data_IF_419644611212
#
_entry.id   IF_419644611212
#
_cell.length_a   1.000
_cell.length_b   1.000
_cell.length_c   1.000
_cell.angle_alpha   90.00
_cell.angle_beta   90.00
_cell.angle_gamma   90.00
#
_symmetry.space_group_name_H-M   'P 1'
#
loop_
_entity.id
_entity.type
_entity.pdbx_description
1 polymer ?
#
# COMPACT_ATOMS: atom_id res chain seq x y z
N UNK A 1 -13.28 24.92 11.66
CA UNK A 1 -13.50 23.24 10.97
C UNK A 1 -12.27 22.68 11.74
N UNK A 2 -11.59 21.80 12.49
CA UNK A 2 -10.55 21.50 12.56
C UNK A 2 -9.77 20.59 11.78
N UNK A 3 -8.90 20.94 10.93
CA UNK A 3 -8.16 19.96 10.11
C UNK A 3 -7.65 18.55 11.13
N UNK A 4 -8.65 17.25 10.57
CA UNK A 4 -7.60 15.80 10.85
C UNK A 4 -6.85 15.79 10.33
N UNK A 5 -5.77 16.16 11.09
CA UNK A 5 -4.40 15.32 10.05
C UNK A 5 -4.45 14.04 9.70
N UNK A 6 -4.38 13.75 8.62
CA UNK A 6 -4.41 11.99 8.34
C UNK A 6 -3.52 11.59 7.60
N UNK A 7 -2.56 11.61 9.16
CA UNK A 7 -1.42 10.32 9.82
C UNK A 7 -2.26 9.07 9.56
N UNK A 8 -1.87 8.23 9.10
CA UNK A 8 -2.54 6.70 9.54
C UNK A 8 -2.76 7.17 10.79
N UNK A 9 -3.93 6.83 11.48
CA UNK A 9 -4.36 6.99 12.77
C UNK A 9 -4.08 5.33 13.41
N UNK A 10 -2.82 5.30 12.70
CA UNK A 10 -2.68 3.91 13.45
C UNK A 10 -3.29 3.22 15.20
N UNK A 11 -4.51 3.12 15.13
CA UNK A 11 -4.99 2.72 16.03
C UNK A 11 -3.92 1.75 16.73
N UNK A 12 -3.57 1.58 17.83
CA UNK A 12 -2.49 1.21 18.33
C UNK A 12 -2.47 -0.18 18.65
N UNK A 13 -2.35 -1.15 17.55
CA UNK A 13 -2.83 -2.66 17.74
C UNK A 13 -1.93 -3.42 18.68
N UNK A 14 -2.97 -3.77 19.61
CA UNK A 14 -2.82 -4.57 20.57
C UNK A 14 -1.87 -5.79 20.12
N UNK A 15 -0.69 -6.85 21.08
CA UNK A 15 0.08 -7.53 20.47
C UNK A 15 -0.36 -8.31 20.02
N UNK A 16 -1.77 -9.04 21.11
CA UNK A 16 -2.53 -9.72 19.97
C UNK A 16 -2.61 -9.81 18.87
N UNK A 17 -3.19 -8.43 18.06
CA UNK A 17 -3.63 -8.08 16.90
C UNK A 17 -2.68 -8.09 15.99
N UNK A 18 -1.45 -7.71 16.44
CA UNK A 18 -0.39 -7.76 15.65
C UNK A 18 0.15 -9.47 15.39
N UNK A 19 0.48 -10.37 16.35
CA UNK A 19 0.41 -11.51 16.24
C UNK A 19 -0.29 -12.08 15.09
N UNK A 20 -1.66 -11.90 15.73
CA UNK A 20 -3.12 -12.91 14.68
C UNK A 20 -2.48 -12.39 13.34
N UNK A 21 -2.14 -11.05 13.21
CA UNK A 21 -1.91 -10.46 11.28
C UNK A 21 -0.38 -11.17 11.25
N UNK A 22 0.41 -10.77 11.73
CA UNK A 22 1.64 -11.33 11.09
C UNK A 22 1.42 -12.85 10.55
N UNK A 23 0.66 -14.14 11.68
CA UNK A 23 0.50 -14.99 11.17
C UNK A 23 -0.25 -15.31 10.15
N UNK A 24 -1.47 -14.76 9.82
CA UNK A 24 -2.10 -14.44 9.15
C UNK A 24 -1.68 -14.36 7.74
N UNK A 25 -0.89 -13.11 7.75
CA UNK A 25 0.44 -13.04 6.48
C UNK A 25 0.72 -13.93 6.17
N UNK A 26 1.61 -14.49 6.84
CA UNK A 26 2.11 -15.85 6.78
C UNK A 26 1.45 -16.83 6.22
N UNK A 27 0.08 -16.93 6.84
CA UNK A 27 -0.43 -18.52 6.47
C UNK A 27 -0.99 -17.95 4.88
N UNK A 28 -1.09 -16.74 4.93
CA UNK A 28 -1.77 -16.28 3.09
C UNK A 28 -0.68 -15.95 2.22
N UNK A 29 0.43 -16.34 2.32
CA UNK A 29 1.50 -16.02 1.43
C UNK A 29 1.84 -17.50 0.90
N UNK A 30 1.48 -18.72 1.84
CA UNK A 30 1.98 -19.49 2.08
C UNK A 30 1.05 -20.44 1.32
N UNK A 31 -0.75 -20.51 1.56
CA UNK A 31 -1.10 -20.99 1.03
C UNK A 31 -2.40 -20.27 0.13
N UNK A 32 -2.30 -19.74 0.26
CA UNK A 32 -3.55 -18.29 -0.50
C UNK A 32 -4.35 -18.12 0.30
N UNK A 33 -5.12 -17.28 -0.09
CA UNK A 33 -6.55 -16.58 1.08
C UNK A 33 -7.30 -17.74 1.00
N UNK A 34 -7.53 -17.99 0.04
CA UNK A 34 -9.30 -18.84 -0.23
C UNK A 34 -9.40 -20.71 0.84
N UNK A 35 -7.64 -20.86 0.79
CA UNK A 35 -7.08 -21.99 0.99
C UNK A 35 -6.94 -22.04 2.57
N UNK A 36 -6.11 -20.91 3.32
CA UNK A 36 -5.94 -20.46 4.85
C UNK A 36 -6.92 -20.89 5.51
N UNK A 37 -6.92 -21.51 6.24
CA UNK A 37 -7.44 -21.91 7.60
C UNK A 37 -7.70 -21.02 8.53
N UNK A 38 -8.50 -20.12 9.06
CA UNK A 38 -8.55 -19.46 9.93
C UNK A 38 -7.74 -20.17 11.53
N UNK A 39 -8.32 -21.27 11.84
CA UNK A 39 -7.76 -22.29 12.79
C UNK A 39 -6.51 -22.87 13.41
N UNK A 40 -5.68 -22.67 11.68
CA UNK A 40 -4.53 -22.70 11.89
C UNK A 40 -3.47 -21.39 11.63
N UNK A 41 -4.46 -20.26 11.73
CA UNK A 41 -3.94 -19.09 12.26
C UNK A 41 -4.01 -18.83 13.34
N UNK A 42 -5.15 -18.92 14.13
CA UNK A 42 -5.05 -19.01 15.51
C UNK A 42 -4.18 -19.74 16.61
N UNK A 43 -4.37 -21.17 15.99
CA UNK A 43 -2.82 -22.31 16.43
C UNK A 43 -1.91 -21.35 16.43
N UNK A 44 -1.04 -20.71 15.67
CA UNK A 44 0.19 -20.15 15.18
C UNK A 44 0.39 -19.01 15.99
N UNK A 45 -0.81 -18.41 15.90
CA UNK A 45 -0.68 -16.88 16.70
C UNK A 45 -0.74 -17.32 18.23
N UNK A 46 -0.80 -18.27 18.85
CA UNK A 46 -1.03 -18.49 20.58
C UNK A 46 -2.56 -18.38 21.01
N UNK A 47 -3.42 -17.80 20.09
CA UNK A 47 -4.86 -17.87 20.99
C UNK A 47 -6.18 -18.30 20.00
N UNK A 48 -7.15 -18.53 21.11
CA UNK A 48 -8.16 -19.19 20.64
C UNK A 48 -8.96 -18.69 19.83
N UNK A 49 -9.83 -19.82 18.86
CA UNK A 49 -10.59 -18.97 17.86
C UNK A 49 -11.33 -17.95 17.62
N UNK A 50 -12.12 -18.41 19.08
CA UNK A 50 -12.99 -17.07 19.72
C UNK A 50 -12.65 -15.79 19.91
N UNK A 51 -11.31 -15.57 20.09
CA UNK A 51 -10.26 -14.32 19.87
C UNK A 51 -9.85 -13.92 18.44
N UNK A 52 -10.15 -14.76 17.47
CA UNK A 52 -9.84 -14.36 16.40
C UNK A 52 -11.39 -13.73 15.48
N UNK A 53 -12.46 -14.56 15.48
CA UNK A 53 -13.41 -14.40 15.23
C UNK A 53 -14.43 -13.52 16.04
N UNK A 54 -13.66 -12.69 17.41
CA UNK A 54 -14.16 -11.47 17.91
C UNK A 54 -13.84 -10.51 17.48
N UNK A 55 -12.85 -10.11 16.49
CA UNK A 55 -11.92 -9.34 16.36
C UNK A 55 -11.97 -9.51 14.56
N UNK A 56 -12.15 -10.40 14.02
CA UNK A 56 -12.15 -10.27 12.57
C UNK A 56 -13.22 -11.53 12.10
N UNK A 57 -14.39 -10.91 12.22
CA UNK A 57 -15.91 -12.04 11.93
C UNK A 57 -15.38 -13.17 10.47
N UNK A 58 -14.58 -12.55 9.95
CA UNK A 58 -14.68 -13.57 8.64
C UNK A 58 -13.21 -13.16 8.10
N UNK A 59 -13.03 -14.40 7.25
CA UNK A 59 -11.73 -14.57 6.74
C UNK A 59 -11.53 -13.10 5.43
N UNK A 60 -12.05 -12.64 5.23
CA UNK A 60 -12.11 -11.78 4.07
C UNK A 60 -12.04 -10.08 4.88
N UNK A 61 -12.62 -10.32 6.68
CA UNK A 61 -12.66 -9.22 7.24
C UNK A 61 -10.69 -9.40 8.03
N UNK A 62 -10.15 -10.77 8.02
CA UNK A 62 -8.81 -10.51 8.83
C UNK A 62 -8.02 -10.59 7.47
N UNK A 63 -7.87 -10.61 6.41
CA UNK A 63 -7.65 -10.09 4.80
C UNK A 63 -7.26 -9.19 4.95
N UNK A 64 -8.62 -8.30 4.44
CA UNK A 64 -8.76 -6.64 4.92
C UNK A 64 -7.95 -6.27 5.37
N UNK A 65 -7.78 -6.55 7.09
CA UNK A 65 -6.91 -6.46 7.92
C UNK A 65 -5.86 -6.55 7.71
N UNK A 66 -5.12 -7.28 7.29
CA UNK A 66 -4.07 -7.41 6.96
C UNK A 66 -3.14 -6.67 5.68
N UNK A 67 -4.03 -6.64 4.76
CA UNK A 67 -3.79 -6.04 3.65
C UNK A 67 -3.69 -4.31 3.97
N UNK A 68 -4.31 -3.68 4.67
CA UNK A 68 -4.88 -2.48 5.03
C UNK A 68 -3.07 -1.99 5.83
N UNK A 69 -2.72 -2.73 7.03
CA UNK A 69 -1.39 -3.10 7.36
C UNK A 69 -0.23 -3.05 6.70
N UNK A 70 -0.63 -3.88 5.69
CA UNK A 70 0.83 -4.02 4.81
C UNK A 70 0.85 -2.82 3.74
N UNK A 71 -0.10 -1.75 3.85
CA UNK A 71 -0.15 -1.02 2.68
C UNK A 71 0.11 0.34 3.79
N UNK A 72 0.25 0.13 4.79
CA UNK A 72 0.85 1.23 5.88
C UNK A 72 2.08 1.20 5.99
N UNK A 73 2.73 -0.13 6.46
CA UNK A 73 3.92 -0.51 6.10
C UNK A 73 4.66 -0.14 4.88
N UNK A 74 4.12 -0.46 3.43
CA UNK A 74 4.39 0.30 2.49
C UNK A 74 4.59 1.79 2.12
N UNK A 75 3.72 2.47 2.88
CA UNK A 75 3.41 3.99 2.72
C UNK A 75 4.30 4.17 3.56
N UNK A 76 4.66 3.79 4.40
CA UNK A 76 5.83 4.36 5.72
C UNK A 76 6.99 4.30 5.15
N UNK A 77 7.56 3.00 4.38
CA UNK A 77 8.96 3.25 4.25
C UNK A 77 9.28 3.95 2.71
N UNK A 78 7.73 4.24 1.94
CA UNK A 78 7.94 5.08 1.16
C UNK A 78 8.47 6.98 1.44
N UNK A 79 7.24 7.39 2.65
CA UNK A 79 7.24 8.67 3.40
C UNK A 79 9.22 8.61 3.94
N UNK A 80 9.75 7.46 4.03
CA UNK A 80 10.84 7.16 4.78
C UNK A 80 12.10 7.86 3.62
N UNK A 81 11.97 6.72 3.17
CA UNK A 81 12.59 6.60 1.82
C UNK A 81 13.35 8.66 0.98
N UNK A 82 12.25 9.31 1.26
CA UNK A 82 12.03 9.88 0.57
C UNK A 82 12.38 11.47 1.31
N UNK A 83 13.00 10.93 2.58
CA UNK A 83 13.48 12.31 3.92
C UNK A 83 14.51 13.19 3.17
N UNK A 84 14.70 14.25 2.86
CA UNK A 84 15.49 15.30 2.96
C UNK A 84 15.28 15.08 0.95
N UNK A 85 14.44 15.24 0.26
CA UNK A 85 14.64 15.46 -1.33
C UNK A 85 13.59 16.12 -1.59
N UNK A 86 13.87 16.67 -2.92
CA UNK A 86 12.98 17.98 -3.25
C UNK A 86 12.09 16.95 -4.00
N UNK A 87 10.35 17.86 -4.58
CA UNK A 87 9.72 17.18 -4.61
C UNK A 87 9.48 16.44 -6.44
N UNK A 88 10.81 16.84 -6.94
CA UNK A 88 10.66 15.60 -8.29
C UNK A 88 11.76 14.81 -7.31
N UNK A 89 12.52 14.47 -7.16
CA UNK A 89 13.31 13.81 -6.69
C UNK A 89 12.61 12.55 -5.65
N UNK A 90 11.96 13.27 -4.89
CA UNK A 90 10.93 12.47 -4.17
C UNK A 90 9.46 11.28 -5.48
N UNK A 91 8.80 12.02 -5.92
CA UNK A 91 8.52 11.54 -6.96
C UNK A 91 9.01 10.21 -7.71
N UNK A 92 10.43 10.52 -8.08
CA UNK A 92 11.52 9.33 -8.70
C UNK A 92 11.75 8.30 -7.89
N UNK A 93 11.69 8.64 -6.86
CA UNK A 93 12.08 7.41 -5.75
C UNK A 93 11.35 6.73 -4.94
N UNK A 94 9.87 7.77 -4.90
CA UNK A 94 8.61 7.13 -4.26
C UNK A 94 8.23 6.13 -5.09
N UNK A 95 8.24 6.37 -6.63
CA UNK A 95 7.56 5.47 -7.41
C UNK A 95 8.75 4.26 -7.99
N UNK A 96 10.11 4.52 -7.94
CA UNK A 96 11.02 3.63 -8.33
C UNK A 96 10.87 2.40 -6.71
N UNK A 97 10.98 3.18 -5.67
CA UNK A 97 11.04 2.10 -4.64
C UNK A 97 9.27 1.39 -4.32
N UNK A 98 8.43 1.73 -4.98
CA UNK A 98 6.98 1.20 -4.84
C UNK A 98 7.00 0.31 -5.97
N UNK A 99 7.18 0.29 -6.88
CA UNK A 99 6.96 -1.05 -7.79
C UNK A 99 8.40 -2.07 -7.52
N UNK A 100 9.21 -2.16 -6.77
CA UNK A 100 10.31 -3.15 -6.03
C UNK A 100 9.72 -3.58 -5.29
N UNK A 101 9.04 -2.73 -4.25
CA UNK A 101 8.44 -3.20 -3.04
C UNK A 101 6.90 -4.35 -3.12
N UNK A 102 6.30 -3.91 -4.81
CA UNK A 102 4.88 -4.54 -4.92
C UNK A 102 5.41 -5.97 -5.56
N UNK A 103 6.85 -5.72 -6.60
CA UNK A 103 6.86 -7.18 -7.33
C UNK A 103 7.65 -8.01 -6.39
N UNK A 104 8.52 -7.49 -5.56
CA UNK A 104 8.98 -8.10 -4.40
C UNK A 104 8.21 -9.29 -2.97
N UNK A 105 6.73 -8.36 -3.67
CA UNK A 105 5.77 -9.02 -1.94
C UNK A 105 5.54 -10.57 -2.47
N UNK A 106 5.24 -11.19 -1.57
CA UNK A 106 5.19 -12.78 -1.85
C UNK A 106 3.28 -13.05 -1.62
N UNK A 107 2.85 -12.41 -1.14
CA UNK A 107 1.66 -11.31 -1.07
C UNK A 107 0.87 -11.18 -2.31
N UNK A 108 1.40 -10.13 -2.74
CA UNK A 108 1.01 -9.80 -4.06
C UNK A 108 1.37 -10.66 -4.86
N UNK A 109 1.88 -11.39 -5.34
CA UNK A 109 2.49 -12.55 -6.21
C UNK A 109 1.46 -13.50 -6.23
N UNK A 110 1.06 -13.95 -4.95
CA UNK A 110 0.02 -15.03 -4.27
C UNK A 110 -1.62 -14.24 -5.24
N UNK A 111 -1.38 -13.07 -4.94
CA UNK A 111 -3.05 -12.68 -5.24
C UNK A 111 -3.05 -12.44 -6.75
N UNK A 112 -1.95 -11.87 -7.40
CA UNK A 112 -1.84 -11.73 -8.62
C UNK A 112 -2.17 -13.17 -9.92
N UNK A 113 -1.28 -13.53 -9.28
CA UNK A 113 -1.05 -15.30 -10.08
C UNK A 113 -2.63 -16.38 -9.88
N UNK A 114 -2.88 -15.99 -8.39
CA UNK A 114 -3.70 -17.46 -8.17
C UNK A 114 -5.57 -16.77 -7.31
N UNK A 115 -5.25 -15.53 -7.08
CA UNK A 115 -6.37 -15.23 -6.77
C UNK A 115 -6.96 -14.24 -7.36
N UNK A 116 -6.76 -13.49 -8.55
CA UNK A 116 -6.55 -12.22 -9.03
C UNK A 116 -8.04 -11.29 -8.89
N UNK A 117 -9.31 -12.51 -8.71
CA UNK A 117 -10.59 -11.93 -8.35
C UNK A 117 -10.28 -10.91 -6.82
N UNK A 118 -9.54 -11.34 -5.79
CA UNK A 118 -9.54 -10.64 -5.19
C UNK A 118 -8.19 -8.90 -4.65
N UNK A 119 -7.84 -8.52 -6.24
CA UNK A 119 -7.93 -7.31 -6.52
C UNK A 119 -9.30 -6.30 -6.65
N UNK A 120 -10.22 -6.97 -6.80
CA UNK A 120 -11.14 -5.95 -7.03
C UNK A 120 -12.41 -5.82 -4.91
N UNK A 121 -11.38 -6.57 -4.27
CA UNK A 121 -11.61 -5.86 -3.06
C UNK A 121 -10.88 -4.96 -2.74
N UNK A 122 -10.11 -4.47 -3.46
CA UNK A 122 -9.31 -3.57 -2.96
C UNK A 122 -9.99 -1.86 -3.72
N UNK A 123 -11.06 -2.52 -4.81
CA UNK A 123 -12.14 -1.50 -5.50
C UNK A 123 -13.21 -1.02 -4.59
N UNK A 124 -13.67 -2.25 -3.53
CA UNK A 124 -14.97 -2.21 -2.70
C UNK A 124 -14.75 -1.19 -1.50
N UNK A 125 -14.05 -0.46 -2.00
CA UNK A 125 -14.40 1.04 -0.93
C UNK A 125 -14.12 0.97 0.87
N UNK A 126 -13.06 -0.22 1.03
CA UNK A 126 -12.69 -0.31 2.78
C UNK A 126 -11.47 -0.60 2.78
N UNK A 127 -10.95 -1.39 2.13
CA UNK A 127 -9.70 -1.83 2.60
C UNK A 127 -8.57 -1.59 2.01
N UNK A 128 -8.51 -0.67 0.91
CA UNK A 128 -7.56 0.06 0.32
C UNK A 128 -7.66 1.36 0.25
N UNK A 129 -7.63 1.91 1.52
CA UNK A 129 -8.08 3.91 1.41
C UNK A 129 -7.11 4.64 0.66
N UNK A 130 -7.58 4.44 -0.62
CA UNK A 130 -7.26 5.21 -1.35
C UNK A 130 -7.32 7.09 -1.36
N UNK A 131 -8.27 7.47 -0.87
CA UNK A 131 -8.27 9.04 -0.53
C UNK A 131 -7.01 9.17 0.96
N UNK A 132 -6.85 8.29 1.39
CA UNK A 132 -5.79 8.69 2.82
C UNK A 132 -4.19 7.99 1.95
N UNK A 133 -4.04 7.47 1.13
CA UNK A 133 -3.02 7.02 0.64
C UNK A 133 -2.56 8.28 -0.68
N UNK A 134 -3.41 9.09 -1.15
CA UNK A 134 -3.56 10.34 -2.28
C UNK A 134 -2.89 11.40 -1.07
N UNK A 135 -4.06 11.31 0.08
CA UNK A 135 -3.24 12.41 1.35
C UNK A 135 -2.06 12.50 1.63
N UNK A 136 -1.35 10.83 1.80
CA UNK A 136 -0.35 10.92 2.04
C UNK A 136 1.20 11.48 1.11
N UNK A 137 0.52 10.78 0.24
CA UNK A 137 1.78 11.48 -0.78
C UNK A 137 1.34 12.93 -1.36
N UNK A 138 0.45 13.69 -1.24
CA UNK A 138 0.51 15.14 -1.07
C UNK A 138 1.11 15.82 -0.05
N UNK A 139 1.22 14.98 1.56
CA UNK A 139 1.80 15.74 2.40
C UNK A 139 3.33 15.36 1.90
N UNK A 140 3.71 14.53 1.62
CA UNK A 140 5.11 13.97 1.26
C UNK A 140 5.77 15.34 0.41
N UNK A 141 5.14 15.55 -0.68
CA UNK A 141 5.63 16.72 -1.88
C UNK A 141 5.57 17.99 -0.85
N UNK A 142 4.02 18.41 -0.07
CA UNK A 142 4.69 19.48 0.99
C UNK A 142 5.47 19.49 1.56
N UNK A 143 6.00 18.46 2.17
CA UNK A 143 7.36 17.90 3.23
C UNK A 143 8.43 18.50 2.44
N UNK A 144 8.36 17.87 1.12
CA UNK A 144 9.67 18.01 0.15
C UNK A 144 9.73 19.20 -0.44
N UNK A 145 8.86 19.81 -0.02
CA UNK A 145 9.17 22.06 -0.88
C UNK A 145 8.14 22.18 -2.04
N UNK A 146 7.01 21.43 -1.97
CA UNK A 146 5.98 21.39 -3.48
C UNK A 146 4.93 22.53 -2.96
N UNK A 147 5.42 23.90 -3.88
CA UNK A 147 4.59 25.39 -3.57
C UNK A 147 3.25 25.31 -4.55
N UNK A 148 2.71 24.18 -5.07
CA UNK A 148 1.67 24.34 -5.21
C UNK A 148 0.54 24.15 -3.78
N UNK A 149 -0.49 24.69 -4.49
CA UNK A 149 -2.11 24.74 -3.51
C UNK A 149 -2.26 23.15 -2.62
N UNK A 150 -2.64 23.31 -1.90
CA UNK A 150 -3.23 22.35 -1.18
C UNK A 150 -3.93 21.41 -2.00
N UNK A 151 -4.80 22.20 -2.74
CA UNK A 151 -5.67 21.79 -3.68
C UNK A 151 -5.78 20.82 -4.79
N UNK A 152 -4.67 21.71 -5.16
CA UNK A 152 -3.52 20.83 -6.13
C UNK A 152 -2.68 19.78 -5.92
N UNK A 153 -2.25 19.42 -4.62
CA UNK A 153 -1.37 18.82 -4.05
C UNK A 153 -2.34 17.30 -3.90
N UNK A 154 -3.39 17.41 -3.44
CA UNK A 154 -4.44 16.19 -3.25
C UNK A 154 -4.82 15.86 -4.73
N UNK A 155 -4.84 16.67 -5.47
CA UNK A 155 -5.61 15.77 -7.26
C UNK A 155 -3.90 15.65 -7.59
N UNK A 156 -2.83 16.27 -7.43
CA UNK A 156 -1.45 15.80 -8.05
C UNK A 156 -1.41 14.39 -7.62
N UNK A 157 -1.65 14.11 -6.18
CA UNK A 157 -1.74 12.95 -5.19
C UNK A 157 -2.15 11.76 -5.64
N UNK A 158 -3.55 11.53 -5.82
CA UNK A 158 -4.70 11.29 -6.51
C UNK A 158 -4.40 10.59 -7.76
N UNK A 159 -3.54 11.62 -8.89
CA UNK A 159 -3.28 11.19 -9.67
C UNK A 159 -2.33 10.10 -9.77
N UNK A 160 -1.11 10.66 -8.93
CA UNK A 160 0.25 9.88 -8.85
C UNK A 160 -0.04 8.45 -8.13
N UNK A 161 -0.84 8.39 -7.21
CA UNK A 161 -1.33 6.92 -6.96
C UNK A 161 -2.31 6.42 -7.89
N UNK A 162 -3.07 6.40 -8.55
CA UNK A 162 -3.61 6.11 -9.93
C UNK A 162 -2.59 5.79 -11.17
N UNK A 163 -2.02 6.72 -11.50
CA UNK A 163 -0.41 5.97 -12.42
C UNK A 163 -0.09 5.18 -11.73
N UNK A 164 0.73 5.06 -11.01
CA UNK A 164 1.13 3.95 -9.80
C UNK A 164 0.44 2.79 -10.19
N UNK A 165 -0.84 2.53 -8.94
CA UNK A 165 -1.29 1.68 -8.95
C UNK A 165 -1.94 0.74 -10.32
N UNK A 166 -1.94 1.91 -11.36
CA UNK A 166 -2.01 1.18 -12.83
C UNK A 166 -1.11 0.83 -13.46
N UNK A 167 0.31 0.95 -13.24
CA UNK A 167 1.54 0.51 -13.88
C UNK A 167 1.74 -0.61 -13.44
N UNK A 168 1.70 -0.27 -11.80
CA UNK A 168 2.02 -1.74 -11.13
C UNK A 168 1.32 -2.94 -11.02
N UNK A 169 0.16 -2.32 -11.11
CA UNK A 169 -1.15 -3.54 -10.88
C UNK A 169 -1.61 -3.79 -12.48
N UNK A 170 -1.61 -3.40 -13.08
CA UNK A 170 -1.34 -3.53 -14.60
C UNK A 170 -0.70 -3.68 -15.41
N UNK A 171 0.62 -4.19 -15.80
CA UNK A 171 1.86 -3.85 -16.48
C UNK A 171 1.21 -4.16 -17.91
N UNK A 172 2.14 -3.30 -18.41
CA UNK A 172 2.98 -3.73 -20.32
C UNK A 172 4.12 -4.05 -20.46
N UNK A 173 4.24 -4.51 -22.05
CA UNK A 173 5.70 -4.21 -22.28
C UNK A 173 6.18 -2.84 -22.41
N UNK A 174 5.59 -1.91 -21.95
CA UNK A 174 5.74 -0.43 -22.18
C UNK A 174 6.80 0.35 -21.69
N UNK A 175 6.96 -0.66 -20.12
CA UNK A 175 7.99 -0.17 -18.87
C UNK A 175 8.04 -1.52 -18.63
N UNK A 176 10.05 -1.97 -18.64
CA UNK A 176 10.35 -2.79 -18.06
C UNK A 176 10.25 -2.62 -16.55
N UNK A 177 9.36 -2.79 -15.34
CA UNK A 177 9.62 -2.80 -14.02
C UNK A 177 10.54 -3.39 -13.38
N UNK A 178 11.24 -4.38 -13.83
CA UNK A 178 12.72 -5.18 -13.82
C UNK A 178 13.84 -4.47 -13.53
N UNK A 179 14.39 -3.59 -14.37
CA UNK A 179 15.28 -2.44 -14.55
C UNK A 179 14.77 -1.31 -13.67
N UNK A 180 15.78 -0.84 -12.61
CA UNK A 180 15.22 0.49 -11.61
C UNK A 180 16.05 1.28 -12.25
N UNK A 181 16.64 1.74 -13.69
CA UNK A 181 16.83 2.66 -14.14
C UNK A 181 16.02 3.31 -15.13
N UNK A 182 15.53 1.91 -15.83
CA UNK A 182 14.11 2.52 -17.08
C UNK A 182 12.29 2.91 -15.88
N UNK A 183 12.56 2.52 -14.77
CA UNK A 183 11.53 2.60 -14.01
C UNK A 183 11.49 4.00 -13.16
N UNK A 184 13.16 4.53 -12.77
CA UNK A 184 13.05 6.30 -12.61
C UNK A 184 13.26 6.78 -13.79
N UNK A 185 13.68 6.56 -15.18
CA UNK A 185 13.92 7.78 -16.23
C UNK A 185 12.07 7.78 -16.48
N UNK A 186 11.74 6.55 -16.58
CA UNK A 186 10.01 6.57 -16.87
C UNK A 186 9.32 8.08 -15.98
N UNK A 187 9.78 7.56 -14.53
CA UNK A 187 8.81 8.56 -13.36
C UNK A 187 9.80 9.96 -13.50
N UNK A 188 10.78 10.01 -13.98
CA UNK A 188 11.03 11.72 -14.15
C UNK A 188 10.59 12.06 -15.11
N UNK A 189 10.45 11.56 -16.52
CA UNK A 189 9.89 11.57 -18.02
C UNK A 189 8.48 12.01 -17.96
N UNK A 190 7.75 10.99 -17.09
CA UNK A 190 6.16 10.92 -17.03
C UNK A 190 5.29 11.71 -16.18
N UNK A 191 6.08 11.27 -14.95
CA UNK A 191 5.54 11.78 -13.28
C UNK A 191 5.54 13.01 -13.23
N UNK A 192 6.72 13.26 -12.94
CA UNK A 192 7.42 14.48 -12.59
C UNK A 192 6.51 15.46 -12.99
N UNK A 193 6.35 15.43 -14.35
CA UNK A 193 6.11 16.94 -15.08
C UNK A 193 4.05 17.26 -14.87
N UNK A 194 3.94 16.08 -13.68
CA UNK A 194 2.25 16.36 -12.85
C UNK A 194 2.35 17.04 -12.28
N UNK A 195 3.87 17.51 -11.39
CA UNK A 195 3.63 18.42 -10.57
C UNK A 195 3.44 19.75 -11.07
N UNK A 196 3.67 20.06 -12.19
CA UNK A 196 3.12 21.41 -12.46
C UNK A 196 4.43 22.55 -12.02
N UNK A 197 4.94 23.42 -13.32
CA UNK A 197 5.91 24.39 -13.29
C UNK A 197 5.34 25.54 -12.80
#
# INVERSE_FOLDING_TARGET
>A
MRSETGAIATESLTDVERAILDTARTVFETYGVRRANIEDVAARAGVSRSTIYRRFPTKDDLFAHVVRREAGLFFSTLDKATTGCDPEHAVIEAFALGVRLVKDSPLYSRIADSEPELLGMFSRSQVFPIRQFADGIAYTLRRCGADNSDSDLANIGDILLRVALGIIVFPTDRLDTSDPAAVREYAARYLVPILGH
#
